data_IF_992774948503
#
_entry.id   IF_992774948503
#
_cell.length_a   1.000
_cell.length_b   1.000
_cell.length_c   1.000
_cell.angle_alpha   90.00
_cell.angle_beta   90.00
_cell.angle_gamma   90.00
#
_symmetry.space_group_name_H-M   'P 1'
#
loop_
_entity.id
_entity.type
_entity.pdbx_description
1 polymer ?
#
# COMPACT_ATOMS: atom_id res chain seq x y z
N UNK A 1 21.63 22.29 -35.04
CA UNK A 1 20.72 21.25 -34.35
C UNK A 1 21.08 20.82 -32.66
N UNK A 2 20.32 20.90 -31.84
CA UNK A 2 20.23 21.16 -30.49
C UNK A 2 19.75 19.56 -29.77
N UNK A 3 20.61 18.63 -29.03
CA UNK A 3 19.67 18.00 -28.35
C UNK A 3 19.79 18.45 -26.59
N UNK A 4 18.43 17.97 -26.07
CA UNK A 4 18.94 18.26 -25.09
C UNK A 4 18.49 17.46 -23.62
N UNK A 5 18.96 17.46 -23.05
CA UNK A 5 19.19 16.63 -21.98
C UNK A 5 18.12 16.76 -20.90
N UNK A 6 17.13 16.32 -20.16
CA UNK A 6 16.44 17.22 -18.96
C UNK A 6 16.20 16.48 -18.03
N UNK A 7 16.65 15.04 -17.83
CA UNK A 7 16.57 14.19 -17.12
C UNK A 7 18.27 13.73 -16.79
N UNK A 8 18.57 13.14 -15.48
CA UNK A 8 19.67 12.04 -15.22
C UNK A 8 19.38 10.84 -14.98
N UNK A 9 20.53 9.82 -15.26
CA UNK A 9 19.86 8.70 -14.56
C UNK A 9 20.06 8.85 -12.85
N UNK A 10 19.98 7.51 -12.01
CA UNK A 10 19.94 8.28 -10.40
C UNK A 10 21.45 7.49 -10.08
N UNK A 11 21.85 8.33 -9.12
CA UNK A 11 23.24 8.46 -8.77
C UNK A 11 24.69 8.98 -9.65
N UNK A 12 23.82 9.44 -10.66
CA UNK A 12 24.67 10.57 -11.50
C UNK A 12 24.48 11.69 -10.92
N UNK A 13 25.52 13.07 -11.55
CA UNK A 13 25.08 14.68 -11.58
C UNK A 13 25.65 14.71 -12.64
N UNK A 14 25.12 16.18 -13.06
CA UNK A 14 25.85 16.95 -14.83
C UNK A 14 26.80 16.93 -15.08
N UNK A 15 27.66 17.39 -14.34
CA UNK A 15 29.59 17.62 -14.43
C UNK A 15 29.68 16.15 -14.73
N UNK A 16 29.37 14.53 -13.97
CA UNK A 16 29.70 13.39 -14.54
C UNK A 16 29.63 13.11 -15.68
N UNK A 17 28.20 13.53 -16.06
CA UNK A 17 27.22 13.07 -17.02
C UNK A 17 28.32 13.94 -18.58
N UNK A 18 28.42 15.28 -17.86
CA UNK A 18 28.97 15.47 -19.33
C UNK A 18 31.08 15.43 -19.53
N UNK A 19 31.10 15.54 -18.73
CA UNK A 19 32.45 14.69 -19.08
C UNK A 19 32.57 13.34 -19.50
N UNK A 20 31.57 12.40 -19.11
CA UNK A 20 31.35 10.99 -20.04
C UNK A 20 30.97 11.61 -21.49
N UNK A 21 30.33 12.33 -21.56
CA UNK A 21 29.78 12.93 -23.53
C UNK A 21 30.85 13.09 -24.13
N UNK A 22 32.29 14.29 -23.51
CA UNK A 22 33.33 14.91 -23.95
C UNK A 22 34.39 13.39 -23.92
N UNK A 23 34.70 12.79 -22.94
CA UNK A 23 35.42 11.84 -23.09
C UNK A 23 34.77 11.29 -24.55
N UNK A 24 33.50 10.66 -24.65
CA UNK A 24 33.03 9.70 -25.60
C UNK A 24 33.35 10.70 -27.11
N UNK A 25 32.96 11.56 -26.90
CA UNK A 25 33.35 12.77 -28.02
C UNK A 25 35.07 12.76 -28.73
N UNK A 26 35.80 12.77 -27.51
CA UNK A 26 36.97 13.06 -27.80
C UNK A 26 37.67 11.51 -28.58
N UNK A 27 37.15 10.31 -27.78
CA UNK A 27 37.48 9.08 -28.75
C UNK A 27 36.84 8.67 -29.68
N UNK A 28 35.75 9.73 -30.63
CA UNK A 28 35.57 9.53 -31.89
C UNK A 28 34.20 8.83 -31.79
N UNK A 29 33.30 8.19 -30.77
CA UNK A 29 32.29 7.95 -30.69
C UNK A 29 31.47 8.58 -31.05
N UNK A 30 31.59 9.98 -30.46
CA UNK A 30 30.16 10.90 -30.83
C UNK A 30 30.58 11.91 -31.29
N UNK A 31 29.71 12.45 -32.11
CA UNK A 31 30.05 13.79 -33.38
C UNK A 31 29.60 14.67 -32.64
N UNK A 32 29.97 15.93 -32.00
CA UNK A 32 29.00 17.03 -30.95
C UNK A 32 30.47 17.82 -31.61
N UNK A 33 30.00 19.15 -31.36
CA UNK A 33 30.00 20.37 -31.03
C UNK A 33 30.18 21.08 -30.06
N UNK A 34 29.96 20.86 -29.16
CA UNK A 34 29.62 21.55 -28.09
C UNK A 34 28.12 21.01 -26.66
N UNK A 35 29.17 20.82 -25.57
CA UNK A 35 28.06 20.66 -24.52
C UNK A 35 27.65 21.95 -23.91
N UNK A 36 26.91 22.10 -23.42
CA UNK A 36 26.83 23.50 -22.44
C UNK A 36 25.30 23.13 -21.27
N UNK A 37 26.09 23.17 -19.94
CA UNK A 37 25.32 23.02 -18.86
C UNK A 37 24.55 24.63 -18.85
N UNK A 38 23.22 24.35 -18.33
CA UNK A 38 22.42 25.11 -18.50
C UNK A 38 21.50 24.90 -17.28
N UNK A 39 21.37 23.88 -16.23
CA UNK A 39 20.98 23.46 -15.46
C UNK A 39 21.06 24.60 -13.66
N UNK A 40 19.57 24.58 -13.50
CA UNK A 40 19.60 25.56 -12.60
C UNK A 40 18.69 24.37 -11.50
N UNK A 41 17.31 24.85 -11.53
CA UNK A 41 16.40 24.00 -10.79
C UNK A 41 16.03 22.82 -11.60
N UNK A 42 15.94 23.00 -12.71
CA UNK A 42 15.75 21.99 -13.71
C UNK A 42 16.98 20.92 -14.45
N UNK A 43 17.12 20.19 -14.80
CA UNK A 43 18.35 19.22 -15.39
C UNK A 43 18.20 20.09 -16.94
N UNK A 44 18.88 21.15 -17.41
CA UNK A 44 18.95 21.47 -18.85
C UNK A 44 20.80 21.25 -19.33
N UNK A 45 20.80 20.47 -19.84
CA UNK A 45 22.36 19.75 -20.58
C UNK A 45 21.63 19.99 -21.91
N UNK A 46 22.42 21.16 -22.90
CA UNK A 46 22.76 21.27 -24.25
C UNK A 46 23.86 20.50 -25.30
N UNK A 47 23.64 19.29 -25.69
CA UNK A 47 24.43 19.32 -26.47
C UNK A 47 24.19 19.88 -28.37
N UNK A 48 25.41 20.21 -28.60
CA UNK A 48 25.02 20.88 -29.69
C UNK A 48 25.76 20.18 -30.83
N UNK A 49 24.86 19.53 -31.91
CA UNK A 49 25.67 18.60 -32.94
C UNK A 49 26.07 19.04 -34.34
N UNK A 50 27.18 18.22 -34.72
CA UNK A 50 28.28 18.76 -36.02
C UNK A 50 26.55 18.49 -37.33
N UNK A 51 27.00 19.92 -37.90
CA UNK A 51 26.27 19.62 -39.39
C UNK A 51 26.21 18.64 -40.19
N UNK A 52 25.06 18.32 -40.16
CA UNK A 52 25.03 16.89 -41.03
C UNK A 52 24.58 15.28 -40.34
N UNK A 53 24.35 15.89 -38.93
CA UNK A 53 24.52 14.53 -37.91
C UNK A 53 23.12 14.32 -37.90
N UNK A 54 22.61 12.75 -37.93
CA UNK A 54 21.12 12.36 -37.59
C UNK A 54 21.11 12.57 -36.05
N UNK A 55 20.18 13.11 -35.63
CA UNK A 55 19.73 13.30 -34.33
C UNK A 55 19.50 11.77 -33.64
N UNK A 56 18.45 11.09 -34.42
CA UNK A 56 18.04 9.76 -33.82
C UNK A 56 20.01 8.88 -33.24
N UNK A 57 20.62 8.65 -34.40
CA UNK A 57 21.59 8.04 -34.32
C UNK A 57 22.85 8.63 -33.21
N UNK A 58 22.59 10.00 -32.76
CA UNK A 58 23.50 10.95 -31.92
C UNK A 58 22.57 10.48 -30.61
N UNK A 59 21.39 10.01 -30.54
CA UNK A 59 20.77 9.67 -29.27
C UNK A 59 21.05 8.01 -29.01
N UNK A 60 21.20 7.46 -29.66
CA UNK A 60 21.36 5.97 -29.33
C UNK A 60 22.64 5.95 -29.22
N UNK A 61 23.88 6.49 -29.82
CA UNK A 61 25.50 7.04 -29.75
C UNK A 61 25.57 7.38 -28.13
N UNK A 62 24.92 8.28 -27.81
CA UNK A 62 24.46 8.71 -26.51
C UNK A 62 24.30 7.70 -25.54
N UNK A 63 23.15 7.18 -25.78
CA UNK A 63 22.70 6.03 -24.61
C UNK A 63 24.08 4.59 -24.38
N UNK A 64 24.44 4.70 -25.74
CA UNK A 64 25.48 3.01 -26.07
C UNK A 64 26.81 3.54 -25.17
N UNK A 65 27.34 4.87 -24.92
CA UNK A 65 28.59 5.27 -25.36
C UNK A 65 29.21 6.51 -24.16
N UNK A 66 27.87 6.59 -23.58
CA UNK A 66 28.04 7.86 -22.11
C UNK A 66 26.93 7.39 -21.21
N UNK A 67 27.38 8.08 -19.61
CA UNK A 67 26.81 7.59 -18.28
C UNK A 67 25.18 8.16 -19.12
N UNK A 68 24.33 8.09 -20.25
CA UNK A 68 23.11 8.55 -19.93
C UNK A 68 22.13 7.19 -19.76
N UNK A 69 22.90 6.15 -19.78
CA UNK A 69 22.28 5.00 -19.63
C UNK A 69 23.21 4.29 -18.60
N UNK A 70 22.33 3.91 -17.55
CA UNK A 70 23.14 3.07 -16.56
C UNK A 70 22.25 1.73 -16.03
N UNK A 71 23.34 0.28 -16.12
CA UNK A 71 22.31 -0.83 -16.19
C UNK A 71 22.34 -0.62 -14.45
N UNK A 72 20.93 -1.17 -13.59
CA UNK A 72 20.88 -1.16 -12.45
C UNK A 72 20.69 -2.53 -12.19
N UNK A 73 21.33 -3.30 -11.32
CA UNK A 73 20.86 -4.76 -10.64
C UNK A 73 20.85 -4.54 -9.36
N UNK A 74 19.35 -4.33 -9.11
CA UNK A 74 18.96 -4.82 -7.53
C UNK A 74 19.30 -5.88 -7.03
N UNK A 75 20.13 -6.01 -5.82
CA UNK A 75 20.08 -7.20 -4.38
C UNK A 75 18.96 -6.47 -4.00
N UNK A 76 17.72 -7.53 -3.86
CA UNK A 76 16.98 -7.11 -3.32
C UNK A 76 16.98 -8.27 -2.02
N UNK A 77 17.26 -7.62 -0.49
CA UNK A 77 17.21 -8.34 0.88
C UNK A 77 15.49 -7.79 1.24
N UNK A 78 15.00 -8.38 2.39
CA UNK A 78 14.11 -8.48 3.05
C UNK A 78 13.99 -9.40 4.07
N UNK A 79 13.27 -8.31 5.07
CA UNK A 79 13.34 -9.52 6.49
C UNK A 79 12.21 -9.91 6.64
N UNK A 80 11.90 -11.00 6.21
CA UNK A 80 10.52 -12.36 6.53
C UNK A 80 10.81 -13.32 7.50
N UNK A 81 9.35 -13.10 8.36
CA UNK A 81 9.85 -14.07 9.62
C UNK A 81 11.40 -13.94 10.40
N UNK A 82 11.02 -12.29 10.96
CA UNK A 82 12.98 -11.71 11.39
C UNK A 82 14.12 -12.58 11.24
N UNK A 83 14.35 -12.82 9.31
CA UNK A 83 15.32 -13.44 8.63
C UNK A 83 15.42 -12.91 7.77
N UNK A 84 16.69 -12.29 7.07
CA UNK A 84 16.91 -11.73 5.98
C UNK A 84 16.88 -12.98 4.84
N UNK A 85 16.25 -12.57 3.61
CA UNK A 85 15.81 -13.08 2.59
C UNK A 85 16.28 -12.77 1.53
N UNK A 86 17.44 -13.09 0.56
CA UNK A 86 17.57 -12.71 -0.73
C UNK A 86 16.80 -13.16 -1.43
N UNK A 87 15.86 -12.37 -2.61
CA UNK A 87 14.88 -12.66 -3.31
C UNK A 87 15.04 -11.73 -4.80
N UNK A 88 14.06 -12.38 -6.01
CA UNK A 88 13.48 -11.22 -7.20
C UNK A 88 13.09 -10.35 -6.63
N UNK A 89 12.88 -9.35 -7.54
CA UNK A 89 10.99 -8.60 -7.57
C UNK A 89 9.98 -8.95 -7.84
N UNK A 90 9.91 -10.35 -8.39
CA UNK A 90 8.70 -10.52 -8.37
C UNK A 90 8.33 -11.39 -6.90
N UNK A 91 9.56 -11.95 -6.83
CA UNK A 91 8.96 -13.10 -5.01
C UNK A 91 9.10 -11.63 -4.30
N UNK A 92 9.63 -10.92 -4.27
CA UNK A 92 9.38 -9.50 -3.12
C UNK A 92 7.90 -8.92 -3.51
N UNK A 93 7.55 -8.70 -4.68
CA UNK A 93 6.01 -8.12 -4.60
C UNK A 93 5.29 -9.66 -4.24
N UNK A 94 5.45 -11.04 -4.54
CA UNK A 94 4.71 -11.69 -3.79
C UNK A 94 4.26 -11.86 -2.64
N UNK A 95 5.89 -12.05 -2.02
CA UNK A 95 5.80 -11.79 -0.25
C UNK A 95 4.81 -11.34 0.64
N UNK A 96 4.61 -9.89 -0.17
CA UNK A 96 4.23 -8.46 -0.26
C UNK A 96 2.81 -8.48 -0.07
N UNK A 97 2.63 -9.11 -1.30
CA UNK A 97 1.16 -9.18 -1.62
C UNK A 97 -0.22 -10.08 -0.54
N UNK A 98 0.94 -11.59 -0.10
CA UNK A 98 0.45 -12.05 0.50
C UNK A 98 0.50 -11.68 2.08
N UNK A 99 1.36 -11.29 2.53
CA UNK A 99 1.13 -10.54 3.62
C UNK A 99 0.36 -9.57 4.21
N UNK A 100 0.09 -8.83 2.86
CA UNK A 100 -0.86 -7.71 3.09
C UNK A 100 -2.44 -8.48 2.89
N UNK A 101 -2.83 -9.43 2.76
CA UNK A 101 -3.89 -9.96 2.78
C UNK A 101 -3.99 -10.40 4.01
N UNK A 102 -3.09 -11.07 4.47
CA UNK A 102 -3.37 -11.57 5.92
C UNK A 102 -3.44 -10.40 7.07
N UNK A 103 -2.70 -9.63 6.93
CA UNK A 103 -3.30 -8.43 8.10
C UNK A 103 -4.43 -7.87 7.53
N UNK A 104 -4.89 -7.82 6.42
CA UNK A 104 -6.35 -7.60 6.37
C UNK A 104 -7.18 -8.53 6.87
N UNK A 105 -6.66 -10.07 6.61
CA UNK A 105 -7.98 -10.71 7.32
C UNK A 105 -7.85 -10.43 8.60
N UNK A 106 -6.37 -10.68 9.35
CA UNK A 106 -6.41 -10.58 10.72
C UNK A 106 -7.27 -9.21 11.12
N UNK A 107 -7.21 -7.92 10.48
CA UNK A 107 -7.77 -6.47 11.03
C UNK A 107 -9.48 -7.20 10.36
N UNK A 108 -10.08 -7.82 9.82
CA UNK A 108 -11.37 -7.80 9.78
C UNK A 108 -11.71 -8.44 10.73
N UNK A 109 -10.92 -10.42 11.61
CA UNK A 109 -11.62 -10.85 12.41
C UNK A 109 -11.30 -10.30 13.85
N UNK A 110 -10.16 -9.03 13.95
CA UNK A 110 -10.17 -8.02 15.10
C UNK A 110 -11.81 -7.38 15.32
N UNK A 111 -11.99 -6.67 14.00
CA UNK A 111 -12.99 -5.80 14.00
C UNK A 111 -14.92 -6.83 13.67
N UNK A 112 -14.28 -7.75 13.74
CA UNK A 112 -15.72 -8.54 13.89
C UNK A 112 -15.88 -8.72 15.30
N UNK A 113 -14.64 -9.12 15.98
CA UNK A 113 -14.64 -9.44 17.03
C UNK A 113 -15.26 -8.17 18.50
N UNK A 114 -14.95 -7.37 17.89
CA UNK A 114 -14.97 -5.99 18.69
C UNK A 114 -16.85 -5.75 18.57
N UNK A 115 -17.07 -6.12 17.10
CA UNK A 115 -18.81 -6.06 16.91
C UNK A 115 -19.66 -6.72 17.50
N UNK A 116 -18.82 -7.72 17.50
CA UNK A 116 -19.55 -9.02 18.14
C UNK A 116 -19.71 -8.99 19.95
N UNK A 117 -18.94 -8.05 19.94
CA UNK A 117 -18.73 -7.73 21.84
C UNK A 117 -19.59 -6.88 22.47
N UNK A 118 -19.54 -5.89 21.40
CA UNK A 118 -20.71 -4.59 21.27
C UNK A 118 -22.21 -5.14 21.11
N UNK A 119 -22.12 -5.91 20.17
CA UNK A 119 -23.69 -6.43 20.06
C UNK A 119 -23.98 -7.28 21.49
N UNK A 120 -23.17 -8.07 21.93
CA UNK A 120 -23.56 -8.91 22.87
C UNK A 120 -23.78 -8.08 24.19
N UNK A 121 -22.93 -6.81 24.10
CA UNK A 121 -23.45 -6.22 25.63
C UNK A 121 -24.62 -5.02 25.65
N UNK A 122 -24.72 -4.97 23.90
CA UNK A 122 -25.76 -4.22 23.65
C UNK A 122 -27.23 -4.59 23.84
N UNK A 123 -27.23 -6.05 23.60
CA UNK A 123 -28.37 -7.05 23.76
C UNK A 123 -28.32 -6.96 25.25
N UNK A 124 -27.50 -7.40 26.23
CA UNK A 124 -27.54 -7.62 27.47
C UNK A 124 -28.10 -6.25 28.23
N UNK A 125 -27.06 -5.07 28.00
CA UNK A 125 -28.24 -3.74 28.02
C UNK A 125 -29.72 -3.79 28.01
N UNK A 126 -29.88 -3.79 26.82
CA UNK A 126 -31.18 -4.04 26.38
C UNK A 126 -31.84 -4.60 27.57
N UNK A 127 -32.15 -5.85 27.50
CA UNK A 127 -32.79 -7.13 28.03
C UNK A 127 -32.82 -6.85 29.84
N UNK A 128 -31.54 -6.06 30.26
CA UNK A 128 -31.57 -5.73 31.78
C UNK A 128 -32.73 -4.74 32.01
N UNK A 129 -32.43 -3.72 31.36
CA UNK A 129 -33.20 -2.82 31.20
C UNK A 129 -34.73 -2.43 30.89
N UNK A 130 -34.93 -3.34 29.77
CA UNK A 130 -36.30 -3.73 29.49
C UNK A 130 -37.31 -4.95 30.84
N UNK A 131 -36.40 -5.87 31.10
CA UNK A 131 -36.93 -5.92 32.52
C UNK A 131 -37.08 -5.90 33.35
N UNK A 132 -36.65 -4.45 33.35
CA UNK A 132 -36.76 -3.52 34.73
C UNK A 132 -35.89 -4.23 35.79
N UNK A 133 -35.09 -5.07 35.65
CA UNK A 133 -33.76 -5.99 36.69
C UNK A 133 -34.08 -5.38 37.83
N UNK A 134 -33.57 -3.83 37.29
CA UNK A 134 -32.71 -3.03 38.53
C UNK A 134 -33.56 -2.24 39.19
N UNK A 135 -34.98 -2.79 39.22
CA UNK A 135 -36.12 -2.44 40.03
C UNK A 135 -36.82 -4.04 40.83
N UNK A 136 -35.74 -4.20 40.64
CA UNK A 136 -36.80 -6.16 41.33
C UNK A 136 -36.02 -5.88 43.15
N UNK A 137 -37.05 -6.33 44.07
CA UNK A 137 -36.96 -6.59 45.28
C UNK A 137 -35.17 -7.08 45.40
N UNK A 138 -35.20 -8.32 44.88
CA UNK A 138 -33.73 -8.58 45.19
C UNK A 138 -32.74 -8.44 44.86
N UNK A 139 -32.62 -6.93 44.00
CA UNK A 139 -31.74 -6.33 43.36
C UNK A 139 -31.55 -4.81 44.68
N UNK A 140 -32.71 -4.53 44.81
CA UNK A 140 -32.55 -3.20 46.23
C UNK A 140 -32.51 -4.02 47.42
N UNK A 141 -32.54 -5.00 47.77
CA UNK A 141 -32.36 -5.94 49.30
C UNK A 141 -31.06 -6.17 49.10
N UNK A 142 -30.26 -6.33 48.42
CA UNK A 142 -28.89 -7.02 48.34
C UNK A 142 -27.97 -6.18 49.16
N UNK A 143 -27.63 -6.66 50.23
CA UNK A 143 -26.22 -5.85 50.72
C UNK A 143 -25.01 -6.28 50.72
N UNK A 144 -24.79 -7.06 49.70
CA UNK A 144 -23.14 -7.22 48.49
C UNK A 144 -23.63 -7.18 47.50
N UNK A 145 -22.33 -6.92 46.74
CA UNK A 145 -22.48 -6.92 45.02
C UNK A 145 -22.25 -8.48 44.65
N UNK A 146 -22.15 -9.28 45.23
CA UNK A 146 -21.86 -10.83 44.81
C UNK A 146 -23.53 -11.08 44.91
N UNK A 147 -24.43 -10.61 45.73
CA UNK A 147 -25.89 -10.93 45.76
C UNK A 147 -26.52 -10.17 44.75
N UNK A 148 -25.83 -9.07 44.90
CA UNK A 148 -26.76 -8.07 43.06
C UNK A 148 -26.54 -8.97 42.12
N UNK A 149 -25.18 -9.61 41.95
CA UNK A 149 -24.64 -10.25 40.56
C UNK A 149 -25.41 -11.47 40.26
N UNK A 150 -25.47 -12.44 41.50
CA UNK A 150 -26.72 -13.56 41.34
C UNK A 150 -27.98 -13.35 41.46
N UNK A 151 -28.67 -12.20 42.12
CA UNK A 151 -29.88 -11.78 41.21
C UNK A 151 -30.36 -11.86 39.82
N UNK A 152 -29.09 -10.70 39.24
CA UNK A 152 -29.29 -10.63 37.91
C UNK A 152 -28.90 -11.79 37.04
N UNK A 153 -28.13 -12.55 37.37
CA UNK A 153 -27.67 -13.65 36.63
C UNK A 153 -29.12 -14.77 36.63
N UNK A 154 -29.24 -15.29 37.84
CA UNK A 154 -30.62 -15.83 37.93
C UNK A 154 -32.08 -15.04 36.94
N UNK A 155 -32.08 -13.70 37.01
CA UNK A 155 -33.09 -13.33 35.97
C UNK A 155 -32.51 -13.25 34.38
N UNK A 156 -31.57 -13.53 33.71
CA UNK A 156 -30.85 -13.81 32.89
C UNK A 156 -31.02 -15.41 32.09
N UNK A 157 -31.44 -15.69 33.42
CA UNK A 157 -30.96 -17.50 32.69
C UNK A 157 -32.10 -17.28 31.70
N UNK A 158 -33.39 -17.33 31.51
CA UNK A 158 -33.99 -17.64 30.33
C UNK A 158 -33.68 -16.89 29.01
N UNK A 159 -32.80 -15.85 29.11
CA UNK A 159 -32.19 -15.17 27.67
C UNK A 159 -30.72 -15.62 27.83
N UNK A 160 -29.88 -16.26 28.48
CA UNK A 160 -28.98 -17.17 28.02
C UNK A 160 -28.07 -17.77 27.19
N UNK A 161 -29.47 -18.38 26.59
CA UNK A 161 -29.15 -19.11 25.18
C UNK A 161 -29.23 -18.45 23.86
N UNK A 162 -29.88 -17.10 24.23
CA UNK A 162 -29.67 -16.25 23.08
C UNK A 162 -28.40 -15.85 22.86
N UNK A 163 -27.59 -15.43 23.80
CA UNK A 163 -26.40 -14.89 23.94
C UNK A 163 -25.34 -15.64 22.65
N UNK A 164 -24.53 -15.28 22.38
CA UNK A 164 -23.55 -15.23 21.52
C UNK A 164 -22.30 -15.94 22.50
N UNK A 165 -22.35 -15.20 23.84
CA UNK A 165 -21.16 -16.30 24.68
C UNK A 165 -21.48 -16.10 26.11
N UNK A 166 -21.02 -17.16 27.44
CA UNK A 166 -21.70 -17.23 28.34
C UNK A 166 -21.14 -15.43 29.11
N UNK A 167 -21.86 -15.21 30.33
CA UNK A 167 -22.08 -13.84 30.88
C UNK A 167 -21.07 -13.89 32.04
N UNK A 168 -19.81 -12.91 31.77
CA UNK A 168 -18.87 -13.37 33.13
C UNK A 168 -19.09 -12.18 33.70
N UNK A 169 -18.08 -11.97 35.16
CA UNK A 169 -18.71 -10.78 36.15
C UNK A 169 -18.24 -9.37 35.74
N UNK A 170 -17.14 -9.94 34.69
CA UNK A 170 -17.07 -8.30 34.42
C UNK A 170 -18.51 -7.66 33.40
N UNK A 171 -18.98 -8.51 32.82
CA UNK A 171 -20.51 -8.05 32.46
C UNK A 171 -21.02 -7.74 33.16
N UNK A 172 -21.41 -8.00 34.32
CA UNK A 172 -22.34 -7.37 35.40
C UNK A 172 -21.60 -6.88 35.95
N UNK A 173 -20.49 -6.50 36.48
CA UNK A 173 -20.10 -4.90 36.89
C UNK A 173 -20.18 -3.81 36.08
N UNK A 174 -20.12 -3.62 34.45
CA UNK A 174 -20.72 -2.64 33.80
C UNK A 174 -22.11 -2.38 33.11
N UNK A 175 -22.72 -3.78 33.73
CA UNK A 175 -24.15 -3.57 33.97
C UNK A 175 -24.87 -2.50 35.32
N UNK A 176 -23.77 -3.17 36.23
CA UNK A 176 -24.26 -1.88 37.37
C UNK A 176 -23.51 -0.29 37.16
N UNK A 177 -22.62 -0.57 36.46
CA UNK A 177 -21.86 0.82 36.20
C UNK A 177 -23.18 2.19 35.09
N UNK A 178 -24.08 1.43 34.56
CA UNK A 178 -25.28 2.28 33.57
C UNK A 178 -25.74 3.13 34.68
N UNK A 179 -25.43 4.16 34.27
CA UNK A 179 -26.39 5.47 35.10
C UNK A 179 -27.41 5.70 34.72
N UNK A 180 -28.20 5.74 35.70
CA UNK A 180 -29.62 6.13 36.08
C UNK A 180 -30.65 7.16 34.84
N UNK A 181 -29.28 7.92 34.33
CA UNK A 181 -30.01 9.08 33.23
C UNK A 181 -29.98 7.73 31.88
N UNK A 182 -28.95 6.87 31.91
CA UNK A 182 -29.15 6.29 30.35
C UNK A 182 -30.27 5.36 30.84
N UNK A 183 -30.65 4.75 31.65
CA UNK A 183 -32.00 4.19 31.97
C UNK A 183 -33.67 4.58 31.84
N UNK A 184 -33.66 5.69 32.25
CA UNK A 184 -34.55 6.55 31.99
C UNK A 184 -34.82 7.21 30.58
N UNK A 185 -33.46 7.28 30.19
CA UNK A 185 -33.22 7.84 28.30
C UNK A 185 -33.63 6.75 27.14
N UNK A 186 -33.18 5.57 27.99
CA UNK A 186 -33.94 4.36 27.28
C UNK A 186 -34.38 4.27 25.88
N UNK A 187 -34.50 3.67 24.96
CA UNK A 187 -35.42 4.26 23.95
C UNK A 187 -34.93 2.86 23.19
N UNK A 188 -36.23 1.68 23.02
CA UNK A 188 -36.19 0.31 22.61
C UNK A 188 -35.98 0.02 21.48
N UNK A 189 -36.84 1.00 20.77
CA UNK A 189 -36.23 1.00 19.19
C UNK A 189 -35.20 1.54 18.47
N UNK A 190 -34.45 2.48 18.94
CA UNK A 190 -33.04 2.79 18.75
C UNK A 190 -32.55 1.66 18.87
N UNK A 191 -32.20 1.56 20.28
CA UNK A 191 -31.29 -0.07 20.66
C UNK A 191 -31.64 -1.07 19.81
N UNK A 192 -32.78 -1.64 19.44
CA UNK A 192 -33.25 -2.34 18.10
C UNK A 192 -32.47 -1.83 16.45
N UNK A 193 -32.77 -0.87 16.47
CA UNK A 193 -32.04 -0.40 15.31
C UNK A 193 -30.40 -0.05 15.21
N UNK A 194 -29.63 0.27 16.61
CA UNK A 194 -28.29 -0.04 16.54
C UNK A 194 -27.88 -1.61 16.72
N UNK A 195 -28.93 -2.49 17.16
CA UNK A 195 -28.62 -3.95 17.05
C UNK A 195 -28.35 -4.75 16.01
N UNK A 196 -29.46 -4.02 14.70
CA UNK A 196 -29.91 -4.27 13.38
C UNK A 196 -28.58 -4.07 12.60
N UNK A 197 -28.27 -2.64 12.78
CA UNK A 197 -26.24 -2.56 12.36
C UNK A 197 -25.33 -2.59 12.87
N UNK A 198 -25.22 -2.97 13.77
CA UNK A 198 -23.99 -4.15 14.33
C UNK A 198 -24.75 -5.31 13.65
N UNK A 199 -25.41 -6.12 13.59
CA UNK A 199 -25.27 -7.58 13.00
C UNK A 199 -25.03 -7.22 11.18
N UNK A 200 -25.57 -6.23 10.51
CA UNK A 200 -25.60 -5.81 8.90
C UNK A 200 -23.80 -5.56 9.01
N UNK A 201 -23.05 -4.52 10.00
CA UNK A 201 -21.83 -5.04 9.70
C UNK A 201 -20.99 -6.22 10.22
N UNK A 202 -21.42 -6.90 11.13
CA UNK A 202 -21.11 -8.42 11.34
C UNK A 202 -20.95 -9.18 9.72
N UNK A 203 -22.46 -9.43 9.12
CA UNK A 203 -22.46 -10.14 8.18
C UNK A 203 -21.52 -9.45 7.11
N UNK A 204 -21.58 -8.14 6.67
CA UNK A 204 -20.60 -7.44 5.74
C UNK A 204 -19.27 -7.99 5.70
N UNK A 205 -18.70 -8.16 7.00
CA UNK A 205 -16.94 -8.79 7.44
C UNK A 205 -16.81 -9.79 7.45
N UNK A 206 -18.07 -10.61 7.43
CA UNK A 206 -18.26 -12.36 6.95
C UNK A 206 -17.97 -12.34 5.52
N UNK A 207 -18.69 -11.81 4.85
CA UNK A 207 -18.85 -11.47 3.29
C UNK A 207 -17.27 -11.46 2.86
N UNK A 208 -16.79 -10.45 3.50
CA UNK A 208 -15.39 -10.14 3.01
C UNK A 208 -14.44 -11.32 3.48
N UNK A 209 -14.45 -11.72 4.73
CA UNK A 209 -13.53 -12.80 5.18
C UNK A 209 -13.77 -14.06 3.79
N UNK A 210 -14.97 -14.11 3.77
CA UNK A 210 -15.56 -15.28 2.39
C UNK A 210 -14.93 -15.35 1.47
N UNK A 211 -14.85 -13.40 0.70
CA UNK A 211 -14.11 -13.41 -0.16
C UNK A 211 -12.75 -12.60 -0.21
N UNK A 212 -12.04 -12.93 0.69
CA UNK A 212 -10.53 -12.18 0.48
C UNK A 212 -10.23 -11.55 -0.11
N UNK A 213 -9.82 -12.25 -1.34
CA UNK A 213 -9.27 -11.81 -2.19
C UNK A 213 -9.54 -11.05 -3.23
N UNK A 214 -10.95 -11.24 -3.52
CA UNK A 214 -11.93 -9.68 -3.99
C UNK A 214 -11.97 -8.40 -3.03
N UNK A 215 -12.08 -8.46 -1.73
CA UNK A 215 -11.63 -7.47 -1.02
C UNK A 215 -10.09 -7.00 -0.91
N UNK A 216 -9.14 -7.70 -0.81
CA UNK A 216 -7.62 -7.10 -1.31
C UNK A 216 -7.22 -6.70 -2.45
N UNK A 217 -8.11 -7.13 -3.53
CA UNK A 217 -8.13 -6.42 -4.53
C UNK A 217 -8.99 -5.34 -4.89
N UNK A 218 -9.48 -5.13 -3.79
CA UNK A 218 -10.81 -3.35 -3.59
C UNK A 218 -10.04 -2.69 -2.92
N UNK A 219 -8.90 -3.18 -1.71
CA UNK A 219 -8.09 -2.24 -1.33
C UNK A 219 -6.90 -1.58 -1.81
N UNK A 220 -6.13 -2.90 -2.92
CA UNK A 220 -5.25 -2.20 -3.68
C UNK A 220 -6.00 -1.12 -4.61
N UNK A 221 -6.72 -1.11 -5.32
CA UNK A 221 -7.59 -0.33 -6.16
C UNK A 221 -8.29 1.10 -5.47
N UNK A 222 -8.44 0.74 -4.37
CA UNK A 222 -8.64 2.06 -3.30
C UNK A 222 -7.43 2.78 -3.25
N UNK A 223 -6.57 2.43 -3.09
CA UNK A 223 -4.94 2.95 -2.99
C UNK A 223 -4.45 3.34 -4.45
N UNK A 224 -4.77 2.77 -5.48
CA UNK A 224 -4.69 3.16 -6.69
C UNK A 224 -5.22 4.49 -6.99
N UNK A 225 -6.67 4.38 -6.54
CA UNK A 225 -6.69 5.90 -7.20
C UNK A 225 -7.06 7.21 -6.29
N UNK A 226 -6.39 6.43 -5.33
CA UNK A 226 -6.59 7.96 -3.99
C UNK A 226 -4.70 8.52 -4.45
N UNK A 227 -3.98 7.76 -4.84
CA UNK A 227 -1.94 7.88 -4.86
C UNK A 227 -2.04 8.04 -5.97
N UNK A 228 -2.78 6.54 -7.11
CA UNK A 228 -1.68 6.44 -8.36
C UNK A 228 -2.08 8.14 -9.09
N UNK A 229 -2.81 9.22 -9.28
CA UNK A 229 -1.87 10.62 -10.16
C UNK A 229 -0.88 11.09 -9.42
N UNK A 230 -0.46 10.67 -8.25
CA UNK A 230 0.69 11.37 -7.80
C UNK A 230 1.94 10.35 -7.99
N UNK A 231 1.83 9.22 -8.17
CA UNK A 231 2.85 8.48 -8.96
C UNK A 231 2.72 7.68 -10.16
N UNK A 232 2.53 8.94 -11.44
CA UNK A 232 2.75 8.14 -12.73
C UNK A 232 3.87 7.16 -12.98
N UNK A 233 3.12 5.79 -14.05
CA UNK A 233 4.41 5.18 -14.14
C UNK A 233 5.32 5.93 -15.18
N UNK A 234 6.72 6.08 -14.92
CA UNK A 234 7.49 6.47 -15.82
C UNK A 234 8.25 5.50 -16.50
N UNK A 235 8.47 4.20 -16.22
CA UNK A 235 9.21 2.97 -16.41
C UNK A 235 8.55 2.21 -17.92
N UNK A 236 8.99 2.12 -18.78
CA UNK A 236 8.58 1.69 -20.03
C UNK A 236 9.10 -0.09 -20.10
N UNK A 237 8.43 -1.03 -20.32
CA UNK A 237 8.74 -2.26 -21.17
C UNK A 237 9.07 -2.15 -21.96
N UNK A 238 10.16 -2.21 -22.69
CA UNK A 238 10.69 -2.79 -23.46
C UNK A 238 11.29 -4.05 -23.75
N UNK A 239 11.28 -4.82 -24.96
CA UNK A 239 12.28 -6.09 -25.28
C UNK A 239 13.37 -5.34 -25.71
N UNK A 240 14.89 -5.60 -24.68
CA UNK A 240 16.23 -5.12 -24.80
C UNK A 240 16.22 -5.82 -26.43
N UNK A 241 16.24 -5.11 -27.19
CA UNK A 241 17.17 -5.04 -28.20
C UNK A 241 18.17 -3.94 -27.75
N UNK A 242 18.97 -4.68 -27.82
CA UNK A 242 20.60 -4.12 -27.51
C UNK A 242 20.57 -3.63 -28.57
N UNK A 243 21.09 -2.08 -28.81
CA UNK A 243 21.74 -1.48 -28.97
C UNK A 243 22.83 -1.64 -29.41
N UNK A 244 23.10 -2.48 -30.38
CA UNK A 244 24.76 -3.33 -30.78
C UNK A 244 25.18 -1.99 -31.70
N UNK A 245 26.34 -1.17 -30.36
CA UNK A 245 27.58 -0.50 -30.37
C UNK A 245 28.14 -0.27 -31.94
N UNK A 246 28.44 -1.58 -33.01
CA UNK A 246 28.57 -1.43 -33.60
C UNK A 246 28.15 -1.27 -35.27
N UNK A 247 26.37 -0.97 -34.80
CA UNK A 247 25.66 -0.44 -35.75
C UNK A 247 25.07 1.45 -35.56
N UNK A 248 26.01 1.43 -34.43
CA UNK A 248 25.71 3.16 -33.92
C UNK A 248 27.40 3.71 -34.54
N UNK A 249 28.17 2.85 -35.03
CA UNK A 249 29.19 3.99 -35.29
C UNK A 249 29.21 4.59 -36.28
N UNK A 250 28.90 5.73 -36.56
CA UNK A 250 29.28 6.32 -38.06
C UNK A 250 31.36 5.82 -38.53
N UNK A 251 30.87 5.76 -39.60
CA UNK A 251 32.72 5.41 -40.32
C UNK A 251 32.88 6.97 -40.21
N UNK A 252 34.25 6.98 -39.69
CA UNK A 252 35.14 8.17 -39.07
C UNK A 252 35.73 8.46 -40.65
N UNK A 253 36.17 7.22 -41.65
CA UNK A 253 37.17 7.78 -42.98
C UNK A 253 36.47 6.76 -43.68
N UNK A 254 36.57 7.39 -44.91
CA UNK A 254 36.09 6.32 -46.70
C UNK A 254 37.11 5.64 -46.92
N UNK A 255 37.48 4.58 -46.91
CA UNK A 255 38.63 3.25 -47.28
C UNK A 255 37.89 3.58 -49.32
N UNK A 256 39.06 4.19 -49.68
CA UNK A 256 39.08 4.39 -51.15
C UNK A 256 40.21 3.21 -51.32
N UNK A 257 39.59 2.14 -52.77
CA UNK A 257 40.32 1.23 -53.20
C UNK A 257 40.25 1.30 -54.41
N UNK A 258 41.91 1.81 -55.08
CA UNK A 258 41.86 2.02 -56.09
C UNK A 258 41.80 0.55 -56.99
N UNK A 259 41.28 -0.01 -57.79
CA UNK A 259 41.25 -1.14 -58.65
C UNK A 259 42.12 -1.04 -60.30
N UNK A 260 43.20 -0.36 -60.16
CA UNK A 260 43.88 -0.27 -60.84
C UNK A 260 45.31 -0.36 -61.39
N UNK A 261 45.66 -1.47 -60.05
CA UNK A 261 46.97 -2.02 -60.18
C UNK A 261 46.23 -3.73 -60.22
#
# INVERSE_FOLDING_TARGET
KTLAITEIPYGSNTSKLIDSIVKASDKGKIKIRKVDDNTSANVEILVQLLPGSSSDKTIDALYAFTDCELSISPNCCVIHDNKPRFCGVSEMLRISCDHTKDLLQAELEIQKAELQEQLFFTSLEKIFIENRIYKDKGFEESTSQDEVIAHIDGRLEPFKKDFIREIVREDFLKLLEIKMMRITKFDTDKANDTLISIQKKIDEIDYNLVHLIDYTISWYEGLKNKYGKDYPRRTEIRNFETIVASKVVEANEKLYVNYEE
#
